data_IF_034723142128
#
_entry.id   IF_034723142128
#
_cell.length_a   1.000
_cell.length_b   1.000
_cell.length_c   1.000
_cell.angle_alpha   90.00
_cell.angle_beta   90.00
_cell.angle_gamma   90.00
#
_symmetry.space_group_name_H-M   'P 1'
#
loop_
_entity.id
_entity.type
_entity.pdbx_description
1 polymer ?
#
# COMPACT_ATOMS: atom_id res chain seq x y z
N UNK A 1 19.09 14.99 -3.60
CA UNK A 1 18.75 13.91 -3.96
C UNK A 1 18.08 14.02 -5.34
N UNK A 2 17.50 15.01 -5.82
CA UNK A 2 16.89 15.36 -7.23
C UNK A 2 18.26 15.32 -8.53
N UNK A 3 19.57 16.03 -7.70
CA UNK A 3 20.73 15.89 -8.83
C UNK A 3 21.38 14.40 -8.90
N UNK A 4 21.01 13.55 -8.22
CA UNK A 4 21.56 11.96 -8.36
C UNK A 4 21.82 11.86 -10.05
N UNK A 5 23.00 11.29 -10.68
CA UNK A 5 22.44 10.89 -12.29
C UNK A 5 21.63 9.35 -12.04
N UNK A 6 21.33 8.78 -11.11
CA UNK A 6 20.86 7.81 -11.45
C UNK A 6 19.34 7.99 -10.87
N UNK A 7 18.85 9.06 -11.27
CA UNK A 7 17.51 9.60 -10.87
C UNK A 7 16.79 9.58 -12.39
N UNK A 8 16.04 9.10 -12.78
CA UNK A 8 14.93 9.39 -13.57
C UNK A 8 13.61 10.07 -13.25
N UNK A 9 13.39 11.67 -13.56
CA UNK A 9 11.96 11.84 -13.36
C UNK A 9 11.00 11.66 -14.58
N UNK A 10 9.89 10.91 -14.95
CA UNK A 10 9.06 10.86 -15.74
C UNK A 10 7.73 11.53 -15.14
N UNK A 11 7.50 12.49 -16.11
CA UNK A 11 6.05 13.51 -15.51
C UNK A 11 5.02 12.83 -16.22
N UNK A 12 4.07 11.73 -15.60
CA UNK A 12 2.88 11.31 -16.91
C UNK A 12 2.01 10.50 -16.24
N UNK A 13 1.21 9.89 -16.56
CA UNK A 13 0.57 9.24 -15.89
C UNK A 13 1.07 7.82 -15.76
N UNK A 14 1.00 7.51 -14.35
CA UNK A 14 1.42 6.40 -13.81
C UNK A 14 0.61 5.46 -13.65
N UNK A 15 -0.55 4.67 -14.57
CA UNK A 15 -1.16 3.90 -14.64
C UNK A 15 -0.37 3.89 -15.92
N UNK A 16 -0.84 4.35 -16.99
CA UNK A 16 -0.48 4.03 -18.76
C UNK A 16 1.08 3.87 -18.41
N UNK A 17 2.12 4.45 -17.95
CA UNK A 17 3.13 4.10 -18.29
C UNK A 17 3.40 2.68 -17.62
N UNK A 18 2.76 2.51 -16.66
CA UNK A 18 2.81 1.01 -16.05
C UNK A 18 2.80 0.05 -17.05
N UNK A 19 1.34 0.51 -17.59
CA UNK A 19 0.94 -0.69 -18.62
C UNK A 19 1.55 -0.80 -19.91
N UNK A 20 2.11 0.08 -20.38
CA UNK A 20 2.72 0.03 -21.90
C UNK A 20 4.54 -0.19 -21.20
N UNK A 21 5.16 -0.27 -20.12
CA UNK A 21 5.92 -0.20 -19.94
C UNK A 21 6.59 -2.07 -20.00
N UNK A 22 8.07 -1.91 -20.50
CA UNK A 22 8.84 -3.29 -21.05
C UNK A 22 9.76 -3.57 -19.97
N UNK A 23 10.66 -2.78 -19.80
CA UNK A 23 11.31 -2.52 -18.52
C UNK A 23 10.81 -3.53 -17.03
N UNK A 24 12.12 -4.31 -16.83
CA UNK A 24 11.47 -4.98 -15.24
C UNK A 24 11.98 -4.32 -14.28
N UNK A 25 11.68 -4.61 -12.89
CA UNK A 25 12.22 -4.13 -11.61
C UNK A 25 12.44 -4.58 -10.45
N UNK A 26 13.36 -4.83 -9.67
CA UNK A 26 13.68 -5.78 -8.74
C UNK A 26 12.55 -4.95 -7.49
N UNK A 27 12.05 -3.70 -7.23
CA UNK A 27 11.44 -3.02 -6.39
C UNK A 27 10.73 -2.28 -6.93
N UNK A 28 9.56 -2.22 -6.65
CA UNK A 28 8.51 -1.26 -6.81
C UNK A 28 7.92 -0.82 -5.67
N UNK A 29 7.93 0.51 -5.36
CA UNK A 29 7.45 1.59 -4.42
C UNK A 29 6.19 2.59 -5.19
N UNK A 30 4.86 2.41 -4.66
CA UNK A 30 3.84 3.11 -4.96
C UNK A 30 3.31 3.74 -3.71
N UNK A 31 4.12 5.24 -4.18
CA UNK A 31 3.32 6.14 -2.86
C UNK A 31 2.49 6.84 -3.57
N UNK A 32 1.30 6.44 -3.06
CA UNK A 32 0.11 7.33 -3.80
C UNK A 32 -0.84 7.94 -2.60
N UNK A 33 -1.59 8.53 -2.69
CA UNK A 33 -2.94 8.69 -2.09
C UNK A 33 -3.87 7.85 -1.82
N UNK A 34 -4.65 7.92 -1.02
CA UNK A 34 -5.73 7.29 -0.89
C UNK A 34 -6.58 6.80 -1.85
N UNK A 35 -7.11 4.69 -1.51
CA UNK A 35 -7.80 4.83 -3.08
C UNK A 35 -9.42 5.28 -3.39
N UNK A 36 -9.19 6.62 -3.48
CA UNK A 36 -10.25 7.51 -4.01
C UNK A 36 -10.30 8.33 -5.28
N UNK A 37 -11.71 8.30 -5.94
CA UNK A 37 -11.20 9.34 -7.55
C UNK A 37 -10.06 8.76 -8.01
N UNK A 38 -9.82 9.20 -8.91
CA UNK A 38 -8.55 9.35 -9.51
C UNK A 38 -7.10 7.91 -9.06
N UNK A 39 -7.23 7.97 -7.83
CA UNK A 39 -6.10 7.06 -7.25
C UNK A 39 -6.41 5.77 -7.46
N UNK A 40 -7.60 5.46 -7.12
CA UNK A 40 -8.60 4.09 -7.35
C UNK A 40 -7.90 2.76 -8.28
N UNK A 41 -8.24 3.30 -9.01
CA UNK A 41 -7.60 2.69 -10.39
C UNK A 41 -6.38 1.82 -10.37
N UNK A 42 -5.25 2.41 -9.36
CA UNK A 42 -3.94 2.42 -9.32
C UNK A 42 -3.69 1.14 -7.61
N UNK A 43 -5.09 0.99 -7.54
CA UNK A 43 -5.26 0.01 -6.48
C UNK A 43 -5.98 -1.35 -6.76
N UNK A 44 -6.70 -1.38 -8.18
CA UNK A 44 -7.30 -2.48 -9.01
C UNK A 44 -6.42 -3.65 -8.85
N UNK A 45 -7.16 -4.48 -8.89
CA UNK A 45 -6.40 -5.75 -9.33
C UNK A 45 -5.66 -5.61 -11.07
N UNK A 46 -6.28 -5.13 -11.74
CA UNK A 46 -5.80 -5.29 -13.52
C UNK A 46 -4.65 -4.11 -13.15
N UNK A 47 -4.83 -3.14 -12.54
CA UNK A 47 -3.46 -2.77 -12.72
C UNK A 47 -2.38 -3.49 -11.38
N UNK A 48 -2.55 -4.15 -10.57
CA UNK A 48 -2.03 -4.79 -9.91
C UNK A 48 -1.40 -5.54 -10.09
N UNK A 49 -1.82 -6.32 -11.46
CA UNK A 49 -1.18 -7.75 -12.45
C UNK A 49 -0.60 -7.05 -13.79
N UNK A 50 -0.44 -5.86 -13.99
CA UNK A 50 0.61 -4.83 -14.63
C UNK A 50 1.83 -4.84 -13.28
N UNK A 51 1.24 -4.57 -12.64
CA UNK A 51 3.02 -4.46 -11.92
C UNK A 51 3.44 -5.51 -12.06
N UNK A 52 2.92 -6.28 -11.76
CA UNK A 52 3.53 -8.10 -11.37
C UNK A 52 4.00 -8.14 -13.06
N UNK A 53 3.60 -8.15 -13.56
CA UNK A 53 4.22 -8.57 -14.95
C UNK A 53 5.21 -7.88 -15.09
N UNK A 54 5.93 -6.59 -14.87
CA UNK A 54 7.09 -6.02 -14.90
C UNK A 54 7.95 -5.79 -13.78
N UNK A 55 7.43 -6.59 -13.12
CA UNK A 55 7.99 -6.91 -11.54
C UNK A 55 9.11 -8.11 -11.52
N UNK A 56 10.36 -8.27 -11.47
CA UNK A 56 11.14 -9.12 -11.33
C UNK A 56 10.82 -10.59 -10.62
N UNK A 57 11.05 -11.94 -10.80
CA UNK A 57 10.44 -12.93 -9.88
C UNK A 57 11.08 -13.02 -8.79
N UNK A 58 12.07 -12.16 -8.51
CA UNK A 58 12.73 -11.67 -6.96
C UNK A 58 11.91 -10.09 -6.70
N UNK A 59 11.45 -9.21 -7.36
CA UNK A 59 11.04 -8.37 -7.23
C UNK A 59 9.97 -8.30 -6.14
N UNK A 60 10.00 -6.98 -5.47
CA UNK A 60 9.29 -7.23 -4.44
C UNK A 60 8.35 -5.48 -4.60
N UNK A 61 6.79 -5.63 -4.77
CA UNK A 61 6.24 -4.61 -4.22
C UNK A 61 5.61 -3.75 -3.17
N UNK A 62 5.97 -2.71 -2.94
CA UNK A 62 5.43 -2.00 -1.57
C UNK A 62 4.50 -1.03 -1.92
N UNK A 63 3.42 -0.90 -1.01
CA UNK A 63 2.49 -0.12 -0.87
C UNK A 63 1.62 0.56 0.35
N UNK A 64 1.26 1.10 0.81
CA UNK A 64 0.22 1.50 1.81
C UNK A 64 -0.83 0.29 1.60
N UNK A 65 -1.44 0.64 2.85
CA UNK A 65 -2.63 -0.15 2.94
C UNK A 65 -3.80 0.96 3.77
N UNK A 66 -3.44 1.95 4.10
CA UNK A 66 -3.97 3.12 5.16
C UNK A 66 -4.21 2.31 6.33
N UNK A 67 -4.62 3.00 7.32
CA UNK A 67 -4.88 3.13 8.82
C UNK A 67 -5.88 1.58 8.80
N UNK A 68 -5.56 0.02 9.79
CA UNK A 68 -6.31 -0.55 10.12
C UNK A 68 -7.15 0.03 11.22
N UNK A 69 -6.90 0.82 12.17
CA UNK A 69 -7.84 0.97 12.97
C UNK A 69 -8.79 2.63 12.06
N UNK A 70 -8.33 3.43 11.58
CA UNK A 70 -9.21 4.36 11.20
C UNK A 70 -10.20 3.98 9.82
N UNK A 71 -9.39 3.29 9.22
CA UNK A 71 -10.17 2.39 7.63
C UNK A 71 -10.02 0.97 7.69
N UNK A 72 -10.51 0.35 8.41
CA UNK A 72 -10.04 -0.95 8.56
C UNK A 72 -10.62 -1.70 7.05
N UNK A 73 -11.42 -0.94 6.66
CA UNK A 73 -12.23 -1.29 4.85
C UNK A 73 -11.53 -1.71 4.04
N UNK A 74 -10.45 0.24 4.21
CA UNK A 74 -9.48 0.20 3.34
C UNK A 74 -8.58 -0.73 3.24
N UNK A 75 -8.20 -0.96 4.16
CA UNK A 75 -7.04 -1.51 4.78
C UNK A 75 -7.43 -3.32 4.38
N UNK A 76 -8.36 -3.38 4.57
CA UNK A 76 -8.80 -4.96 4.01
C UNK A 76 -9.22 -5.09 2.57
N UNK A 77 -9.35 -4.31 1.93
CA UNK A 77 -9.85 -4.24 0.69
C UNK A 77 -8.16 -4.38 -0.19
N UNK A 78 -7.77 -3.21 0.14
CA UNK A 78 -6.57 -2.80 -0.35
C UNK A 78 -5.11 -4.26 -0.86
N UNK A 79 -5.22 -4.85 1.11
CA UNK A 79 -4.77 -6.41 1.15
C UNK A 79 -5.44 -7.03 0.23
N UNK A 80 -6.70 -7.21 0.25
CA UNK A 80 -7.15 -8.30 -0.60
C UNK A 80 -6.53 -8.35 -2.25
N UNK A 81 -6.44 -7.28 -3.01
CA UNK A 81 -6.19 -6.78 -4.37
C UNK A 81 -4.85 -7.45 -4.39
N UNK A 82 -3.64 -7.40 -3.74
CA UNK A 82 -2.66 -7.29 -3.49
C UNK A 82 -2.73 -8.91 -3.21
N UNK A 83 -3.66 -9.57 -2.18
CA UNK A 83 -3.32 -11.05 -1.84
C UNK A 83 -4.24 -11.78 -3.62
N UNK A 84 -4.67 -11.01 -4.04
CA UNK A 84 -5.77 -11.74 -5.86
C UNK A 84 -4.15 -11.83 -6.69
N UNK A 85 -3.51 -11.17 -6.61
CA UNK A 85 -2.30 -10.80 -7.89
C UNK A 85 -1.10 -11.51 -7.02
N UNK A 86 -0.72 -11.65 -5.70
CA UNK A 86 0.77 -11.88 -5.30
C UNK A 86 0.82 -13.08 -4.22
N UNK A 87 1.77 -14.11 -4.77
CA UNK A 87 2.20 -15.47 -3.83
C UNK A 87 1.94 -15.09 -2.51
N UNK A 88 3.07 -13.82 -2.08
CA UNK A 88 3.11 -13.66 -1.05
C UNK A 88 3.05 -12.15 -0.41
N UNK A 89 1.92 -11.88 0.11
CA UNK A 89 2.00 -10.77 0.79
C UNK A 89 2.17 -10.62 2.35
N UNK A 90 2.91 -9.67 2.57
CA UNK A 90 2.97 -9.01 4.32
C UNK A 90 2.77 -8.16 4.79
N UNK A 91 2.13 -7.54 5.15
CA UNK A 91 1.28 -6.67 5.83
C UNK A 91 2.22 -6.39 7.30
N UNK A 92 2.17 -4.66 7.28
CA UNK A 92 3.50 -4.58 8.54
C UNK A 92 2.86 -3.19 8.89
N UNK A 93 3.40 -2.98 10.25
CA UNK A 93 2.29 -1.63 10.74
C UNK A 93 3.71 -0.71 11.39
N UNK A 94 3.49 0.84 10.72
CA UNK A 94 4.50 2.04 11.04
C UNK A 94 3.58 2.60 12.41
N UNK A 95 3.99 3.36 13.16
CA UNK A 95 2.98 4.63 13.73
C UNK A 95 3.74 5.46 13.01
N UNK A 96 2.96 6.30 12.93
CA UNK A 96 3.13 7.61 11.60
C UNK A 96 2.71 8.94 12.79
N UNK A 97 3.56 9.43 14.12
CA UNK A 97 3.28 10.38 14.60
C UNK A 97 2.30 11.69 13.99
N UNK A 98 2.54 12.18 13.05
CA UNK A 98 1.57 13.29 12.61
C UNK A 98 0.46 12.70 11.74
N UNK A 99 0.07 11.11 11.19
CA UNK A 99 -0.92 10.92 11.21
C UNK A 99 -1.65 10.58 12.85
N UNK A 100 -1.31 10.46 13.70
CA UNK A 100 -2.06 9.67 14.68
C UNK A 100 -2.51 8.55 15.19
N UNK A 101 -2.03 7.53 13.92
CA UNK A 101 -2.38 6.13 14.09
C UNK A 101 -1.42 5.55 13.34
N UNK A 102 -1.49 4.16 13.70
CA UNK A 102 -1.05 3.11 13.07
C UNK A 102 -1.20 3.10 11.45
N UNK A 103 -0.09 2.91 10.86
CA UNK A 103 -0.41 3.19 8.70
C UNK A 103 0.18 1.62 8.67
N UNK A 104 -0.62 1.22 7.81
CA UNK A 104 -0.28 -0.09 7.48
C UNK A 104 0.50 -0.15 6.41
N UNK A 105 1.05 -0.92 6.04
CA UNK A 105 1.83 -0.77 4.66
C UNK A 105 1.81 -2.75 4.78
N UNK A 106 2.04 -2.88 2.46
CA UNK A 106 2.35 -4.30 2.83
C UNK A 106 3.69 -4.64 1.64
N UNK A 107 4.25 -5.33 1.75
CA UNK A 107 5.03 -6.15 0.50
C UNK A 107 4.28 -7.39 -0.24
N UNK A 108 4.53 -7.05 -1.31
CA UNK A 108 4.08 -7.85 -2.37
C UNK A 108 5.07 -8.65 -3.23
N UNK A 109 5.07 -9.92 -3.32
CA UNK A 109 5.85 -10.74 -4.64
C UNK A 109 5.61 -12.15 -4.19
N UNK A 110 6.15 -12.22 -5.91
CA UNK A 110 5.58 -13.34 -6.58
C UNK A 110 6.31 -14.76 -5.94
N UNK A 111 7.78 -14.20 -4.96
CA UNK A 111 7.97 -15.71 -4.18
C UNK A 111 9.18 -14.67 -3.07
N UNK A 112 9.27 -13.64 -2.90
CA UNK A 112 10.18 -13.48 -1.78
C UNK A 112 9.66 -13.09 -1.02
N UNK A 113 10.08 -13.57 0.29
CA UNK A 113 9.34 -13.13 1.80
C UNK A 113 10.22 -12.23 2.57
N UNK A 114 9.91 -11.27 2.82
CA UNK A 114 10.85 -10.64 3.58
C UNK A 114 10.58 -11.13 5.56
N UNK A 115 9.88 -12.05 5.86
CA UNK A 115 10.05 -12.70 6.90
C UNK A 115 11.55 -14.08 6.54
N UNK A 116 11.77 -13.90 5.62
CA UNK A 116 12.60 -15.06 5.44
C UNK A 116 14.45 -14.42 5.82
N UNK A 117 14.31 -13.43 6.56
CA UNK A 117 15.28 -12.95 7.13
C UNK A 117 15.11 -12.38 8.46
N UNK A 118 15.97 -13.21 9.06
CA UNK A 118 16.38 -12.64 10.61
C UNK A 118 17.20 -10.69 10.82
N UNK A 119 16.49 -10.78 12.15
CA UNK A 119 17.07 -9.52 12.86
C UNK A 119 19.08 -9.57 12.37
N UNK A 120 19.48 -10.31 12.49
CA UNK A 120 21.16 -10.67 11.85
C UNK A 120 21.08 -10.63 10.59
N UNK A 121 20.75 -10.96 9.41
CA UNK A 121 20.84 -10.99 8.46
C UNK A 121 20.69 -9.72 8.03
N UNK A 122 19.50 -8.84 8.86
CA UNK A 122 19.28 -7.65 7.99
C UNK A 122 20.11 -6.84 8.40
N UNK A 123 20.87 -6.58 10.12
CA UNK A 123 22.05 -6.07 10.18
C UNK A 123 23.31 -6.64 9.06
N UNK A 124 23.57 -7.47 8.95
CA UNK A 124 24.70 -7.49 8.10
C UNK A 124 24.45 -7.00 6.32
N UNK A 125 22.87 -7.10 6.21
CA UNK A 125 22.69 -6.46 4.85
C UNK A 125 23.22 -4.70 5.18
N UNK A 126 22.65 -4.39 5.82
CA UNK A 126 22.73 -2.94 6.22
C UNK A 126 24.33 -2.85 6.13
N UNK A 127 25.07 -3.34 7.22
CA UNK A 127 26.30 -3.16 7.34
C UNK A 127 27.29 -2.91 6.07
N UNK A 128 27.22 -4.38 5.19
CA UNK A 128 27.30 -4.50 3.48
C UNK A 128 27.25 -3.29 2.82
N UNK A 129 26.24 -2.84 2.89
CA UNK A 129 25.90 -1.72 2.15
C UNK A 129 25.98 -0.57 2.32
N UNK A 130 26.31 -0.26 3.84
CA UNK A 130 27.26 0.97 4.21
C UNK A 130 25.83 2.07 4.58
N UNK A 131 24.82 1.61 4.73
CA UNK A 131 23.70 2.03 5.57
C UNK A 131 23.57 2.33 6.96
N UNK A 132 24.13 3.26 7.36
CA UNK A 132 24.43 3.42 9.04
C UNK A 132 23.34 4.32 9.51
N UNK A 133 22.94 5.60 8.68
CA UNK A 133 22.04 7.13 9.34
C UNK A 133 20.87 6.77 9.54
N UNK A 134 20.07 5.04 10.13
CA UNK A 134 18.79 5.12 9.95
C UNK A 134 18.66 5.45 11.35
N UNK A 135 17.55 6.14 11.48
CA UNK A 135 16.82 6.24 12.81
C UNK A 135 15.87 5.33 13.52
N UNK A 136 15.24 4.57 12.48
CA UNK A 136 13.70 3.72 13.11
C UNK A 136 13.90 2.09 12.31
N UNK A 137 15.09 2.44 11.13
CA UNK A 137 15.28 0.92 11.04
C UNK A 137 16.02 0.23 11.29
N UNK A 138 15.94 -1.07 11.45
CA UNK A 138 17.28 -2.09 11.88
C UNK A 138 16.76 -3.48 12.19
N UNK A 139 17.63 -4.29 12.35
CA UNK A 139 17.08 -5.91 12.72
C UNK A 139 16.44 -6.19 13.38
N UNK A 140 16.29 -5.28 14.42
CA UNK A 140 14.97 -5.59 15.10
C UNK A 140 13.46 -5.40 15.21
N UNK A 141 13.27 -3.75 14.47
CA UNK A 141 12.40 -2.98 14.16
C UNK A 141 11.73 -4.17 12.66
N UNK A 142 12.81 -4.46 12.11
CA UNK A 142 12.55 -5.15 10.96
C UNK A 142 11.22 -6.49 11.37
N UNK A 143 11.69 -7.45 12.16
CA UNK A 143 10.80 -7.92 12.82
C UNK A 143 9.75 -7.96 13.72
N UNK A 144 9.99 -6.56 14.01
CA UNK A 144 9.25 -5.63 15.23
C UNK A 144 7.76 -5.25 13.72
N UNK A 145 7.94 -4.90 12.99
CA UNK A 145 6.75 -4.20 12.11
C UNK A 145 6.26 -4.92 11.53
N UNK A 146 6.06 -6.46 11.62
CA UNK A 146 5.24 -7.79 11.13
C UNK A 146 4.71 -8.21 12.20
N UNK A 147 5.19 -7.78 13.68
CA UNK A 147 4.27 -8.53 14.39
C UNK A 147 3.08 -7.67 14.78
N UNK A 148 1.74 -8.63 14.23
CA UNK A 148 0.64 -7.78 13.99
C UNK A 148 -0.23 -8.16 15.14
N UNK A 149 -0.60 -7.34 15.42
CA UNK A 149 -1.81 -7.76 16.26
C UNK A 149 -3.67 -8.10 16.19
N UNK A 150 -3.52 -9.05 17.22
CA UNK A 150 -4.97 -9.40 16.42
C UNK A 150 -6.18 -8.94 15.71
N UNK A 151 -6.59 -7.44 16.12
CA UNK A 151 -7.29 -7.35 15.20
C UNK A 151 -6.78 -7.16 13.75
N UNK A 152 -5.63 -6.57 13.60
CA UNK A 152 -5.23 -6.69 12.33
C UNK A 152 -5.34 -8.10 11.75
N UNK A 153 -4.83 -8.93 12.33
CA UNK A 153 -4.67 -10.60 11.95
C UNK A 153 -6.42 -10.83 11.24
N UNK A 154 -7.30 -10.50 12.71
CA UNK A 154 -9.17 -10.60 12.01
C UNK A 154 -9.24 -10.34 10.98
N UNK A 155 -8.45 -8.84 10.31
CA UNK A 155 -8.87 -8.52 8.92
C UNK A 155 -8.37 -9.27 7.80
N UNK A 156 -7.32 -9.71 8.09
CA UNK A 156 -6.40 -10.45 6.83
C UNK A 156 -7.36 -11.49 6.71
N UNK A 157 -7.75 -12.38 7.79
CA UNK A 157 -8.77 -13.65 7.43
C UNK A 157 -10.18 -13.90 7.13
N UNK A 158 -10.89 -12.64 7.03
CA UNK A 158 -12.13 -12.30 6.59
C UNK A 158 -11.76 -12.31 5.10
N UNK A 159 -13.11 -12.44 4.22
CA UNK A 159 -13.50 -13.19 3.03
C UNK A 159 -12.28 -12.02 1.92
N UNK A 160 -11.94 -12.11 1.31
CA UNK A 160 -11.34 -11.43 0.49
C UNK A 160 -12.03 -10.89 -0.70
N UNK A 161 -12.49 -9.34 -0.63
CA UNK A 161 -12.86 -8.39 -1.54
C UNK A 161 -11.75 -7.35 -1.76
N UNK A 162 -11.63 -7.83 -3.23
CA UNK A 162 -10.62 -7.34 -4.09
C UNK A 162 -11.24 -5.94 -4.54
N UNK A 163 -10.13 -5.24 -5.00
CA UNK A 163 -11.08 -3.77 -5.73
C UNK A 163 -10.82 -3.91 -7.31
N UNK A 164 -11.89 -3.70 -7.78
CA UNK A 164 -12.12 -4.27 -9.51
C UNK A 164 -12.90 -3.50 -9.76
N UNK A 165 -12.95 -2.94 -11.09
CA UNK A 165 -13.86 -2.04 -11.47
C UNK A 165 -15.38 -2.54 -11.54
N UNK A 166 -15.41 -3.44 -11.49
CA UNK A 166 -17.27 -4.35 -11.00
C UNK A 166 -17.31 -3.74 -9.14
N UNK A 167 -16.57 -3.46 -8.72
CA UNK A 167 -16.81 -3.65 -7.47
C UNK A 167 -15.85 -2.44 -6.63
N UNK A 168 -16.08 -1.21 -6.97
CA UNK A 168 -14.66 -0.15 -6.77
C UNK A 168 -15.08 0.21 -5.22
N UNK A 169 -13.65 0.68 -4.76
CA UNK A 169 -13.95 1.50 -3.28
C UNK A 169 -15.34 2.31 -3.28
N UNK A 170 -15.63 2.11 -2.42
CA UNK A 170 -16.89 3.29 -1.43
C UNK A 170 -16.44 4.45 -1.03
N UNK A 171 -16.28 5.31 -1.77
CA UNK A 171 -15.83 6.90 -1.31
C UNK A 171 -16.45 7.13 0.19
N UNK A 172 -15.74 7.45 0.99
CA UNK A 172 -16.54 7.90 2.02
C UNK A 172 -16.52 9.38 2.13
N UNK A 173 -18.09 9.55 2.07
CA UNK A 173 -18.69 11.11 2.18
C UNK A 173 -19.19 11.05 0.56
N UNK A 174 -19.10 10.33 -0.01
CA UNK A 174 -20.17 10.24 -1.67
C UNK A 174 -20.94 9.83 -2.09
N UNK A 175 -21.30 8.55 -1.00
CA UNK A 175 -22.86 8.04 -1.00
C UNK A 175 -23.64 9.11 -0.80
N UNK A 176 -24.38 8.96 -1.85
CA UNK A 176 -25.94 10.08 -1.34
C UNK A 176 -26.71 9.27 -0.39
N UNK A 177 -27.00 8.21 -0.27
CA UNK A 177 -27.46 7.34 0.68
C UNK A 177 -27.19 7.62 2.04
N UNK A 178 -25.58 7.85 2.45
CA UNK A 178 -24.92 7.74 3.45
C UNK A 178 -25.28 9.28 4.30
N UNK A 179 -25.39 10.26 3.82
CA UNK A 179 -25.87 11.98 4.02
C UNK A 179 -27.56 11.99 4.18
N UNK A 180 -27.08 12.66 5.71
CA UNK A 180 -28.45 13.52 6.09
C UNK A 180 -28.67 15.09 4.80
N UNK A 181 -30.16 14.18 4.51
CA UNK A 181 -30.69 15.02 2.97
C UNK A 181 -30.58 16.62 3.94
N UNK A 182 -29.48 17.60 3.03
CA UNK A 182 -29.99 18.77 2.97
C UNK A 182 -31.57 19.37 3.09
N UNK A 183 -32.07 20.15 4.45
CA UNK A 183 -32.97 20.62 4.51
C UNK A 183 -33.01 22.00 3.77
N UNK A 184 -33.74 22.30 2.84
CA UNK A 184 -33.59 24.39 2.54
C UNK A 184 -34.55 24.42 3.50
N UNK A 185 -34.25 25.01 4.26
CA UNK A 185 -34.78 26.24 5.22
C UNK A 185 -35.07 27.71 4.63
N UNK A 186 -36.14 27.76 3.97
CA UNK A 186 -36.31 29.02 3.30
C UNK A 186 -36.51 29.85 4.47
N UNK A 187 -35.98 31.07 4.62
CA UNK A 187 -36.48 32.08 5.06
C UNK A 187 -37.30 32.97 5.14
N UNK A 188 -38.50 33.23 5.36
CA UNK A 188 -39.26 34.24 4.85
C UNK A 188 -38.60 35.49 5.17
N UNK A 189 -38.55 35.94 4.05
CA UNK A 189 -37.98 37.33 4.36
C UNK A 189 -39.55 38.47 4.86
N UNK A 190 -39.17 39.16 6.30
CA UNK A 190 -40.27 39.76 6.41
C UNK A 190 -40.35 41.25 5.75
#
# INVERSE_FOLDING_TARGET
AFDDARLKVVIADGKKYVEDCQEQFDLMMLDLTDPFGPSEALYRVDFLEHCRRILGPEGVLSMHLGSPIMRPNVFQRVYSSLKTVFGVVRPYLVYVPLYGTMWGMATASVQTDPLALNSENVEERLKTRKINHLQHYNGDTHQGVFALPNYVRDLLTADLRPITELDPMDEPGLDPRNHIPLKFVQLDQE
#
